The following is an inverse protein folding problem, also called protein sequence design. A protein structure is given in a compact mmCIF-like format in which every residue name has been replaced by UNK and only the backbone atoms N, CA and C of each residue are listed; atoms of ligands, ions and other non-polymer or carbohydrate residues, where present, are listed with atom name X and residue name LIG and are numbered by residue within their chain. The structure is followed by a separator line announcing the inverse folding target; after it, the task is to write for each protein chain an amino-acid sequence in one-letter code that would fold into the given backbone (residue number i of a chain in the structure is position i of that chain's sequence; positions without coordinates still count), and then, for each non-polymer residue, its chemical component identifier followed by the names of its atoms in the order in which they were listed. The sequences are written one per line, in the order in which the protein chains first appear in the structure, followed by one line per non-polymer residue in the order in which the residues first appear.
data_IF_304435014612
#
_entry.id   IF_304435014612
#
_cell.length_a   1.000
_cell.length_b   1.000
_cell.length_c   1.000
_cell.angle_alpha   90.00
_cell.angle_beta   90.00
_cell.angle_gamma   90.00
#
_symmetry.space_group_name_H-M   'P 1'
#
loop_
_entity.id
_entity.type
_entity.pdbx_description
1 polymer ?
#
# COMPACT_ATOMS: atom_id res chain seq x y z
N UNK A 1 22.18 52.19 10.18
CA UNK A 1 21.12 51.71 9.09
C UNK A 1 21.18 50.04 8.90
N UNK A 2 20.75 49.19 10.32
CA UNK A 2 20.49 47.76 9.79
C UNK A 2 19.86 47.48 8.91
N UNK A 3 20.41 46.74 7.26
CA UNK A 3 19.34 45.96 6.22
C UNK A 3 19.01 44.62 7.06
N UNK A 4 18.11 44.37 7.24
CA UNK A 4 17.17 43.20 7.64
C UNK A 4 17.49 42.39 5.97
N UNK A 5 17.98 41.26 6.15
CA UNK A 5 17.94 40.48 4.95
C UNK A 5 16.75 39.73 5.26
N UNK A 6 15.97 39.25 4.54
CA UNK A 6 14.54 38.68 4.35
C UNK A 6 14.95 37.19 3.79
N UNK A 7 14.99 36.67 4.97
CA UNK A 7 15.44 34.83 4.27
C UNK A 7 13.72 34.30 4.12
N UNK A 8 14.09 34.70 2.71
CA UNK A 8 12.95 33.65 1.56
C UNK A 8 13.26 32.08 2.31
N UNK A 9 11.91 31.76 3.35
CA UNK A 9 11.35 30.05 3.05
C UNK A 9 11.48 29.70 1.45
N UNK A 10 12.22 29.07 1.08
CA UNK A 10 11.71 28.42 0.06
C UNK A 10 10.84 27.21 0.63
N UNK A 11 9.79 27.62 0.70
CA UNK A 11 8.75 26.54 0.44
C UNK A 11 8.69 25.91 -0.78
N UNK A 12 9.33 24.30 -0.87
CA UNK A 12 8.98 23.23 -1.67
C UNK A 12 7.46 23.00 -2.22
N UNK A 13 7.70 22.47 -3.36
CA UNK A 13 6.49 22.23 -3.99
C UNK A 13 5.63 21.10 -2.83
N UNK A 14 3.82 21.17 -2.55
CA UNK A 14 3.61 20.85 -1.74
C UNK A 14 3.45 19.14 -1.80
N UNK A 15 4.01 18.31 -1.43
CA UNK A 15 4.29 17.15 -1.07
C UNK A 15 2.65 16.37 -2.12
N UNK A 16 2.85 16.03 -2.68
CA UNK A 16 1.81 14.97 -3.71
C UNK A 16 1.43 13.93 -2.88
N UNK A 17 2.56 13.05 -2.04
CA UNK A 17 2.14 11.48 -1.82
C UNK A 17 0.93 11.63 -1.43
N UNK A 18 0.35 10.67 -1.49
CA UNK A 18 -1.06 10.32 -0.84
C UNK A 18 -1.06 9.98 0.38
N UNK A 19 -1.23 10.22 1.68
CA UNK A 19 -1.43 10.61 2.95
C UNK A 19 -2.57 9.45 3.12
N UNK A 20 -2.30 8.39 4.07
CA UNK A 20 -3.29 7.37 4.25
C UNK A 20 -4.09 7.69 5.74
N UNK A 21 -4.06 9.20 5.85
CA UNK A 21 -4.44 10.52 7.17
C UNK A 21 -6.14 9.56 7.70
N UNK A 22 -6.56 9.39 6.99
CA UNK A 22 -8.41 8.90 7.16
C UNK A 22 -8.64 7.14 6.81
N UNK A 23 -7.49 6.58 6.58
CA UNK A 23 -7.29 5.15 6.32
C UNK A 23 -7.42 4.17 7.78
N UNK A 24 -8.41 3.32 7.46
CA UNK A 24 -8.47 2.32 8.16
C UNK A 24 -7.78 0.63 8.17
N UNK A 25 -6.93 0.38 8.82
CA UNK A 25 -6.48 -1.08 8.65
C UNK A 25 -7.30 -2.05 8.78
N UNK A 26 -8.71 -1.93 9.81
CA UNK A 26 -9.53 -2.64 10.37
C UNK A 26 -10.43 -2.92 8.85
N UNK A 27 -11.18 -2.04 8.56
CA UNK A 27 -11.12 -2.19 6.88
C UNK A 27 -10.63 -2.66 5.77
N UNK A 28 -9.43 -2.34 6.08
CA UNK A 28 -8.07 -3.33 5.25
C UNK A 28 -8.19 -4.24 5.51
N UNK A 29 -8.48 -4.79 6.48
CA UNK A 29 -8.38 -5.97 6.59
C UNK A 29 -9.86 -6.72 6.30
N UNK A 30 -10.55 -6.34 6.19
CA UNK A 30 -12.17 -6.95 5.71
C UNK A 30 -12.08 -7.28 3.99
N UNK A 31 -11.51 -5.74 3.53
CA UNK A 31 -11.53 -5.88 2.14
C UNK A 31 -10.20 -6.83 1.34
N UNK A 32 -9.56 -7.20 2.22
CA UNK A 32 -8.78 -8.22 1.46
C UNK A 32 -9.04 -9.66 1.10
N UNK A 33 -10.45 -9.95 2.42
CA UNK A 33 -11.26 -11.09 2.38
C UNK A 33 -12.01 -10.91 1.40
N UNK A 34 -12.77 -9.48 0.93
CA UNK A 34 -14.18 -9.32 0.39
C UNK A 34 -13.07 -9.26 -1.00
N UNK A 35 -12.41 -8.21 -1.23
CA UNK A 35 -11.47 -8.20 -2.63
C UNK A 35 -10.86 -9.81 -3.28
N UNK A 36 -10.74 -10.91 -2.72
CA UNK A 36 -10.20 -11.87 -2.90
C UNK A 36 -8.69 -11.84 -2.91
N UNK A 37 -7.91 -11.17 -2.10
CA UNK A 37 -6.64 -11.44 -2.18
C UNK A 37 -5.67 -12.66 -1.31
N UNK A 38 -7.28 -12.62 -0.50
CA UNK A 38 -7.07 -14.53 0.10
C UNK A 38 -6.71 -15.54 -0.61
N UNK A 39 -7.26 -15.18 -1.84
CA UNK A 39 -7.21 -16.28 -2.73
C UNK A 39 -5.49 -16.64 -3.23
N UNK A 40 -4.61 -15.76 -3.19
CA UNK A 40 -3.96 -16.03 -3.83
C UNK A 40 -2.61 -15.80 -2.73
N UNK A 41 -2.98 -14.70 -1.43
CA UNK A 41 -1.86 -14.41 -0.56
C UNK A 41 -1.97 -15.17 0.73
N UNK A 42 -1.30 -15.20 2.15
CA UNK A 42 -1.59 -15.78 3.80
C UNK A 42 -1.41 -14.12 3.78
N UNK A 43 -2.09 -14.43 5.18
CA UNK A 43 -2.31 -12.74 5.90
C UNK A 43 -2.59 -13.85 7.18
N UNK A 44 -1.70 -13.12 8.25
CA UNK A 44 -1.59 -13.41 9.94
C UNK A 44 -2.63 -14.00 10.36
N UNK A 45 -3.82 -12.83 10.44
CA UNK A 45 -4.90 -13.11 10.89
C UNK A 45 -5.75 -13.80 10.18
N UNK A 46 -5.67 -13.83 8.96
CA UNK A 46 -6.79 -15.00 8.46
C UNK A 46 -6.47 -16.12 7.78
N UNK A 47 -7.06 -17.06 8.58
CA UNK A 47 -6.68 -18.64 8.32
C UNK A 47 -7.34 -19.18 7.65
N UNK A 48 -8.47 -18.90 6.83
CA UNK A 48 -9.00 -19.31 5.85
C UNK A 48 -9.72 -18.34 4.58
N UNK A 49 -9.65 -18.89 3.29
CA UNK A 49 -8.67 -19.56 3.07
C UNK A 49 -7.36 -19.16 2.94
N UNK A 50 -6.58 -20.31 3.06
CA UNK A 50 -4.97 -19.74 2.57
C UNK A 50 -4.36 -20.06 1.07
N UNK A 51 -4.52 -19.06 0.40
CA UNK A 51 -3.85 -18.69 -0.86
C UNK A 51 -2.19 -19.51 -0.71
N UNK A 52 -1.77 -19.86 -1.90
CA UNK A 52 -0.34 -20.16 -2.05
C UNK A 52 0.19 -19.67 -3.35
N UNK A 53 -0.86 -19.06 -4.16
CA UNK A 53 -0.33 -18.80 -5.96
C UNK A 53 0.57 -17.50 -5.80
N UNK A 54 0.39 -16.78 -4.62
CA UNK A 54 1.51 -15.06 -4.38
C UNK A 54 2.05 -15.50 -3.07
N UNK A 55 3.30 -14.87 -3.01
CA UNK A 55 3.65 -14.66 -1.88
C UNK A 55 2.83 -14.56 -0.51
N UNK A 56 3.40 -14.82 0.32
CA UNK A 56 3.42 -14.72 1.53
C UNK A 56 2.82 -13.14 2.09
N UNK A 57 2.26 -12.77 2.86
CA UNK A 57 2.12 -10.91 3.29
C UNK A 57 2.29 -10.72 4.55
N UNK A 58 2.49 -12.06 5.46
CA UNK A 58 2.47 -11.96 6.76
C UNK A 58 3.31 -10.92 7.52
N UNK A 59 5.00 -10.33 6.95
CA UNK A 59 5.32 -9.70 7.18
C UNK A 59 5.91 -8.83 5.84
N UNK A 60 4.52 -8.45 5.16
CA UNK A 60 4.57 -7.40 4.00
C UNK A 60 5.28 -5.80 4.73
N UNK A 61 4.57 -5.35 5.75
CA UNK A 61 4.57 -4.02 6.25
C UNK A 61 6.46 -3.77 6.83
N UNK A 62 7.71 -4.84 6.68
CA UNK A 62 8.49 -4.87 6.49
C UNK A 62 9.53 -4.63 5.51
N UNK A 63 8.94 -5.03 4.63
CA UNK A 63 9.64 -5.12 2.70
C UNK A 63 9.86 -4.29 2.32
N UNK A 64 10.85 -3.54 1.68
CA UNK A 64 10.93 -2.22 1.18
C UNK A 64 10.97 -1.66 0.06
N UNK A 65 10.85 -3.04 -0.66
CA UNK A 65 10.15 -3.01 -2.10
C UNK A 65 8.50 -4.00 -2.59
N UNK A 66 7.99 -3.34 -3.43
CA UNK A 66 6.64 -4.42 -3.97
C UNK A 66 7.02 -5.18 -5.35
N UNK A 67 6.83 -6.48 -5.08
CA UNK A 67 7.47 -7.17 -6.07
C UNK A 67 8.44 -7.07 -6.41
N UNK A 68 9.54 -6.94 -5.49
CA UNK A 68 10.75 -7.00 -5.74
C UNK A 68 11.19 -5.82 -6.51
N UNK A 69 10.49 -4.56 -7.08
CA UNK A 69 10.83 -3.64 -7.97
C UNK A 69 10.29 -2.44 -7.68
N UNK A 70 9.68 -2.31 -7.02
CA UNK A 70 8.70 -0.61 -6.73
C UNK A 70 8.84 -0.66 -5.23
N UNK A 71 9.05 0.57 -5.23
CA UNK A 71 9.51 1.00 -3.62
C UNK A 71 8.03 0.86 -2.89
N UNK A 72 8.21 0.45 -1.10
CA UNK A 72 6.68 -0.09 -0.76
C UNK A 72 7.02 1.36 0.14
N UNK A 73 6.18 2.05 -0.45
CA UNK A 73 5.51 3.47 -0.06
C UNK A 73 3.97 3.51 -0.39
N UNK A 74 3.39 4.30 0.66
CA UNK A 74 1.58 4.03 0.30
C UNK A 74 0.71 4.29 -1.17
N UNK A 75 1.52 4.97 -1.77
CA UNK A 75 1.28 6.17 -2.93
C UNK A 75 1.56 5.12 -4.05
N UNK A 76 2.47 4.23 -3.89
CA UNK A 76 2.76 3.24 -5.02
C UNK A 76 2.07 2.23 -4.77
N UNK A 77 2.01 1.50 -3.30
CA UNK A 77 0.80 0.41 -2.90
C UNK A 77 -0.69 0.48 -3.15
N UNK A 78 -0.84 1.96 -3.29
CA UNK A 78 -1.97 1.96 -3.32
C UNK A 78 -2.26 1.70 -5.20
N UNK A 79 -1.57 2.59 -5.98
CA UNK A 79 -1.89 1.83 -7.22
C UNK A 79 -1.48 0.39 -7.08
N UNK A 80 -0.29 -0.37 -7.17
CA UNK A 80 0.02 -1.52 -7.06
C UNK A 80 -1.38 -2.42 -7.19
N UNK A 81 -2.22 -2.34 -5.82
CA UNK A 81 -3.12 -3.35 -5.10
C UNK A 81 -4.49 -3.25 -6.04
N UNK A 82 -4.22 -1.63 -6.88
CA UNK A 82 -5.75 -1.57 -8.35
C UNK A 82 -5.33 -1.92 -9.31
N UNK A 83 -3.83 -2.38 -9.50
CA UNK A 83 -3.66 -2.71 -10.94
C UNK A 83 -1.95 -2.84 -11.39
N UNK A 84 -1.63 -4.25 -10.62
CA UNK A 84 -0.65 -4.55 -10.45
C UNK A 84 0.12 -4.93 -12.09
N UNK A 85 -0.80 -5.06 -12.98
CA UNK A 85 -0.23 -5.28 -14.20
C UNK A 85 0.42 -4.14 -14.94
N UNK A 86 -0.69 -3.29 -14.73
CA UNK A 86 0.00 -1.90 -15.05
C UNK A 86 1.50 -1.27 -14.95
N UNK A 87 1.48 -1.49 -13.30
CA UNK A 87 3.03 -1.49 -13.01
C UNK A 87 4.23 -2.59 -12.92
N UNK A 88 4.10 -3.80 -13.18
CA UNK A 88 4.55 -5.07 -13.51
C UNK A 88 4.15 -5.80 -14.61
N UNK A 89 4.43 -5.06 -15.70
CA UNK A 89 3.93 -6.44 -16.67
C UNK A 89 4.39 -7.56 -16.81
N UNK A 90 3.40 -8.58 -17.32
CA UNK A 90 3.40 -9.80 -16.74
C UNK A 90 3.22 -10.39 -15.69
N UNK A 91 3.35 -9.70 -14.62
CA UNK A 91 2.63 -10.52 -13.12
C UNK A 91 1.37 -11.51 -13.47
N UNK A 92 1.21 -12.29 -12.54
CA UNK A 92 0.12 -13.13 -12.03
C UNK A 92 -1.05 -12.41 -11.45
N UNK A 93 -0.94 -11.03 -10.58
CA UNK A 93 -1.84 -10.59 -9.91
C UNK A 93 -2.64 -9.70 -10.60
N UNK A 94 -3.89 -9.82 -10.40
CA UNK A 94 -4.92 -9.77 -11.17
C UNK A 94 -4.97 -7.95 -10.95
N UNK A 95 -5.64 -7.05 -11.62
CA UNK A 95 -6.22 -5.34 -11.64
C UNK A 95 -7.50 -6.40 -10.44
N UNK A 96 -7.47 -4.90 -9.65
CA UNK A 96 -8.96 -5.58 -8.38
C UNK A 96 -9.52 -4.50 -8.45
N UNK A 97 -10.62 -4.35 -8.70
CA UNK A 97 -11.66 -2.85 -8.54
C UNK A 97 -12.02 -2.56 -7.43
N UNK A 98 -12.01 -1.67 -7.03
CA UNK A 98 -12.16 -0.94 -5.13
C UNK A 98 -11.25 0.94 -6.08
N UNK A 99 -12.26 1.41 -4.66
CA UNK A 99 -12.44 3.30 -4.69
C UNK A 99 -10.99 3.45 -4.14
N UNK A 100 -10.90 4.76 -4.18
CA UNK A 100 -9.43 5.25 -3.34
C UNK A 100 -9.84 5.10 -1.78
N UNK A 101 -10.84 4.79 -1.35
CA UNK A 101 -10.78 5.11 -0.33
C UNK A 101 -10.65 3.09 0.64
N UNK A 102 -11.22 2.36 -0.17
CA UNK A 102 -10.73 1.30 -0.19
C UNK A 102 -9.18 0.87 -0.63
N UNK A 103 -8.70 1.49 -1.67
CA UNK A 103 -7.38 1.21 -1.78
C UNK A 103 -6.36 1.88 -0.35
N UNK A 104 -6.85 2.71 -0.09
CA UNK A 104 -6.02 3.66 1.18
C UNK A 104 -6.64 2.47 2.72
N UNK A 105 -7.55 2.01 2.33
CA UNK A 105 -8.02 1.51 3.78
C UNK A 105 -7.11 -0.36 3.59
N UNK A 106 -6.94 -0.95 2.63
CA UNK A 106 -6.26 -1.93 2.05
C UNK A 106 -4.74 -1.95 2.57
N UNK A 107 -3.98 -0.26 1.98
CA UNK A 107 -2.96 -0.22 1.74
C UNK A 107 -2.65 -0.09 3.54
N UNK A 108 -3.35 0.44 4.17
CA UNK A 108 -2.77 0.93 5.94
C UNK A 108 -2.85 -0.09 6.60
N UNK A 109 -4.12 -1.31 6.22
CA UNK A 109 -3.59 -3.05 6.57
C UNK A 109 -2.42 -3.65 6.29
N UNK A 110 -2.07 -3.62 5.23
CA UNK A 110 -0.99 -4.51 5.27
C UNK A 110 0.04 -3.53 4.97
N UNK A 111 0.70 -2.55 5.18
CA UNK A 111 1.64 -1.74 6.12
C UNK A 111 1.60 -2.01 7.69
N UNK A 112 0.44 -2.40 8.21
CA UNK A 112 0.54 -2.92 9.58
C UNK A 112 1.49 -4.57 9.78
N UNK A 113 1.99 -4.82 8.40
CA UNK A 113 1.98 -6.49 8.61
C UNK A 113 3.46 -6.52 9.07
N UNK A 114 3.64 -6.80 10.07
CA UNK A 114 5.12 -7.00 10.72
C UNK A 114 5.13 -8.05 11.92
N UNK A 115 6.08 -8.97 11.66
CA UNK A 115 6.42 -10.36 12.72
C UNK A 115 6.00 -9.51 14.07
N UNK A 116 5.27 -10.33 14.89
CA UNK A 116 5.87 -9.35 16.28
C UNK A 116 7.14 -9.92 16.62
#
# INVERSE_FOLDING_TARGET
MLACASLAACDGPPDRTPTLGDASAVKGRQLVADKGCVACHTFPDVKWPRGGLGPSLEDFGRQGLIAGRLPNQPGMLMQFVRNAPALVPGTAMPAVSMTDQEARDVTAYLLTLKPR
#
